data_IF_629647179675
#
_entry.id   IF_629647179675
#
_cell.length_a   1.000
_cell.length_b   1.000
_cell.length_c   1.000
_cell.angle_alpha   90.00
_cell.angle_beta   90.00
_cell.angle_gamma   90.00
#
_symmetry.space_group_name_H-M   'P 1'
#
loop_
_entity.id
_entity.type
_entity.pdbx_description
1 polymer ?
#
# COMPACT_ATOMS: atom_id res chain seq x y z
N UNK A 1 -8.96 0.46 2.32
CA UNK A 1 -8.82 -1.21 2.11
C UNK A 1 -10.51 -1.54 2.32
N UNK A 2 -10.59 -2.14 1.11
CA UNK A 2 -11.88 -2.78 0.16
C UNK A 2 -12.28 -3.35 1.18
N UNK A 3 -13.55 -3.46 1.85
CA UNK A 3 -14.41 -4.07 2.89
C UNK A 3 -14.23 -5.72 2.33
N UNK A 4 -14.24 -6.70 2.95
CA UNK A 4 -14.46 -8.04 2.16
C UNK A 4 -15.96 -8.23 1.36
N UNK A 5 -16.79 -7.66 2.04
CA UNK A 5 -18.27 -7.50 1.41
C UNK A 5 -18.23 -7.13 0.06
N UNK A 6 -17.33 -5.23 0.02
CA UNK A 6 -17.26 -5.37 -1.53
C UNK A 6 -16.52 -6.20 -2.70
N UNK A 7 -15.63 -7.16 -2.35
CA UNK A 7 -14.84 -7.85 -2.49
C UNK A 7 -15.69 -9.18 -3.38
N UNK A 8 -16.36 -9.79 -2.06
CA UNK A 8 -16.87 -10.36 -2.38
C UNK A 8 -18.49 -10.31 -3.39
N UNK A 9 -19.18 -9.17 -3.22
CA UNK A 9 -19.72 -8.69 -4.43
C UNK A 9 -19.25 -8.60 -6.08
N UNK A 10 -17.97 -7.60 -6.10
CA UNK A 10 -17.30 -7.81 -7.52
C UNK A 10 -17.22 -9.32 -7.89
N UNK A 11 -17.21 -10.53 -7.03
CA UNK A 11 -16.43 -11.57 -7.40
C UNK A 11 -17.99 -12.27 -7.88
N UNK A 12 -18.44 -12.11 -7.14
CA UNK A 12 -19.95 -12.41 -7.30
C UNK A 12 -20.50 -12.20 -8.87
N UNK A 13 -20.26 -11.00 -9.25
CA UNK A 13 -20.89 -10.13 -10.45
C UNK A 13 -19.91 -10.54 -11.77
N UNK A 14 -19.36 -11.54 -10.80
CA UNK A 14 -18.48 -12.15 -12.29
C UNK A 14 -17.23 -11.50 -12.64
N UNK A 15 -16.47 -10.46 -12.04
CA UNK A 15 -15.25 -10.08 -12.03
C UNK A 15 -13.96 -11.09 -12.15
N UNK A 16 -13.43 -11.02 -12.61
CA UNK A 16 -12.42 -11.59 -12.47
C UNK A 16 -11.31 -11.64 -11.87
N UNK A 17 -10.70 -12.08 -11.17
CA UNK A 17 -9.52 -12.66 -9.70
C UNK A 17 -8.38 -11.20 -10.09
N UNK A 18 -8.47 -11.49 -11.79
CA UNK A 18 -7.04 -10.25 -11.90
C UNK A 18 -7.96 -9.23 -11.63
N UNK A 19 -8.84 -8.68 -12.34
CA UNK A 19 -9.56 -7.27 -11.93
C UNK A 19 -9.18 -6.75 -10.40
N UNK A 20 -9.46 -7.94 -9.32
CA UNK A 20 -9.76 -7.52 -8.16
C UNK A 20 -8.44 -7.24 -7.52
N UNK A 21 -7.41 -7.76 -7.78
CA UNK A 21 -6.34 -7.72 -7.57
C UNK A 21 -5.84 -6.52 -7.69
N UNK A 22 -5.68 -5.99 -9.32
CA UNK A 22 -4.94 -4.68 -10.13
C UNK A 22 -6.04 -3.89 -9.52
N UNK A 23 -7.21 -3.91 -8.70
CA UNK A 23 -7.76 -2.72 -8.10
C UNK A 23 -6.98 -2.70 -7.11
N UNK A 24 -6.78 -3.59 -6.01
CA UNK A 24 -6.04 -3.60 -4.45
C UNK A 24 -4.70 -2.92 -5.21
N UNK A 25 -3.70 -3.34 -6.11
CA UNK A 25 -2.52 -3.10 -6.08
C UNK A 25 -2.64 -1.63 -6.46
N UNK A 26 -2.95 -1.00 -7.09
CA UNK A 26 -3.67 0.83 -7.56
C UNK A 26 -3.94 1.16 -6.72
N UNK A 27 -4.95 0.77 -5.22
CA UNK A 27 -5.04 1.44 -4.61
C UNK A 27 -3.59 1.26 -3.55
N UNK A 28 -3.15 0.64 -3.05
CA UNK A 28 -1.96 0.08 -2.73
C UNK A 28 -0.58 1.20 -3.02
N UNK A 29 -0.71 1.52 -4.06
CA UNK A 29 0.19 2.70 -4.76
C UNK A 29 0.12 3.51 -4.50
N UNK A 30 -1.14 4.26 -4.62
CA UNK A 30 -2.00 5.40 -3.95
C UNK A 30 -1.37 5.52 -2.86
N UNK A 31 -1.75 4.57 -1.51
CA UNK A 31 -1.41 4.75 -0.36
C UNK A 31 0.43 5.03 -0.21
N UNK A 32 1.06 3.94 -0.68
CA UNK A 32 2.51 4.41 -0.51
C UNK A 32 3.39 5.55 -0.97
N UNK A 33 2.80 5.78 -2.40
CA UNK A 33 2.96 7.63 -2.81
C UNK A 33 2.84 8.20 -1.05
N UNK A 34 1.50 8.19 -1.06
CA UNK A 34 0.97 9.34 -0.02
C UNK A 34 2.11 9.52 1.01
N UNK A 35 2.18 7.60 1.62
CA UNK A 35 3.11 7.68 2.74
C UNK A 35 4.65 8.03 2.56
N UNK A 36 5.46 8.12 1.61
CA UNK A 36 6.50 8.85 0.71
C UNK A 36 6.91 10.03 1.04
N UNK A 37 5.56 10.71 0.38
CA UNK A 37 5.28 12.31 1.01
C UNK A 37 5.01 12.52 2.19
N UNK A 38 4.32 12.40 3.26
CA UNK A 38 4.10 12.23 4.21
C UNK A 38 5.62 12.60 5.11
N UNK A 39 6.29 11.21 5.13
CA UNK A 39 7.60 10.57 5.23
C UNK A 39 8.77 11.60 5.22
N UNK A 40 8.77 12.34 4.01
CA UNK A 40 9.81 13.20 3.52
C UNK A 40 9.53 14.65 4.00
N UNK A 41 7.99 15.15 4.02
CA UNK A 41 7.55 16.41 4.89
C UNK A 41 8.08 15.98 6.34
N UNK A 42 8.05 15.06 7.29
CA UNK A 42 8.40 14.84 8.87
C UNK A 42 9.58 14.99 8.72
N UNK A 43 10.55 14.13 7.72
CA UNK A 43 12.15 14.29 7.93
C UNK A 43 12.52 15.97 7.22
N UNK A 44 11.93 16.65 7.05
CA UNK A 44 12.31 18.22 6.52
C UNK A 44 12.22 18.57 7.95
N UNK A 45 11.32 18.29 8.37
CA UNK A 45 10.87 19.18 9.77
C UNK A 45 12.02 18.58 10.55
N UNK A 46 12.02 17.40 11.10
CA UNK A 46 13.04 17.05 12.14
C UNK A 46 14.61 17.50 11.91
N UNK A 47 14.49 17.04 10.53
CA UNK A 47 16.04 17.79 10.33
C UNK A 47 16.16 19.28 10.39
N UNK A 48 15.39 20.25 10.18
CA UNK A 48 15.30 21.59 10.14
C UNK A 48 15.27 21.74 11.74
N UNK A 49 14.64 21.03 12.50
CA UNK A 49 14.65 21.53 14.27
C UNK A 49 15.58 20.56 14.84
N UNK A 50 16.12 19.60 14.58
CA UNK A 50 17.97 19.39 15.19
C UNK A 50 18.87 19.80 14.49
N UNK A 51 19.16 19.67 13.26
CA UNK A 51 20.71 20.45 12.67
C UNK A 51 20.95 21.89 12.76
N UNK A 52 19.11 22.35 12.42
CA UNK A 52 19.15 23.67 11.14
C UNK A 52 19.77 24.43 9.94
N UNK A 53 20.25 22.73 9.50
CA UNK A 53 20.75 22.77 7.89
C UNK A 53 20.55 21.48 7.26
N UNK A 54 19.86 21.11 6.54
CA UNK A 54 19.49 19.84 5.50
C UNK A 54 20.34 19.69 4.96
N UNK A 55 20.77 18.29 4.95
CA UNK A 55 21.62 17.26 4.58
C UNK A 55 21.19 16.07 3.98
N UNK A 56 20.43 16.53 2.56
CA UNK A 56 19.84 15.37 1.90
C UNK A 56 20.95 14.21 1.49
N UNK A 57 21.19 13.14 1.84
CA UNK A 57 21.90 12.19 1.41
C UNK A 57 20.84 11.43 0.81
N UNK A 58 21.33 11.45 -0.83
CA UNK A 58 20.39 10.87 -2.13
C UNK A 58 20.23 9.16 -1.81
N UNK A 59 21.55 8.43 -1.03
CA UNK A 59 21.50 7.48 -0.90
C UNK A 59 20.21 7.05 0.01
N UNK A 60 20.42 7.65 1.54
CA UNK A 60 19.29 7.26 2.10
C UNK A 60 17.88 7.39 1.98
N UNK A 61 17.69 8.53 0.67
CA UNK A 61 16.21 8.58 0.05
C UNK A 61 16.31 7.37 -0.57
N UNK A 62 17.03 6.61 -1.61
CA UNK A 62 17.03 5.60 -2.28
C UNK A 62 16.44 4.65 -1.78
N UNK A 63 17.48 4.16 -0.51
CA UNK A 63 16.76 3.44 0.46
C UNK A 63 15.70 2.80 1.21
N UNK A 64 15.09 4.35 1.95
CA UNK A 64 13.44 4.77 2.29
C UNK A 64 12.75 4.04 1.63
N UNK A 65 12.66 5.05 -0.11
CA UNK A 65 11.95 4.51 -0.97
C UNK A 65 11.38 3.07 -0.93
N UNK A 66 12.86 2.29 -1.10
CA UNK A 66 13.04 0.72 -1.42
C UNK A 66 11.93 -0.26 -0.20
N UNK A 67 12.36 0.61 1.24
CA UNK A 67 11.85 0.28 2.38
C UNK A 67 10.46 0.26 2.38
N UNK A 68 9.83 1.23 2.15
CA UNK A 68 8.62 2.06 2.15
C UNK A 68 7.82 1.13 0.64
N UNK A 69 8.21 0.57 -0.06
CA UNK A 69 7.69 -0.10 -1.38
C UNK A 69 7.57 -1.36 -0.69
N UNK A 70 8.72 -2.17 -0.55
CA UNK A 70 8.84 -3.47 -0.21
C UNK A 70 8.04 -4.18 0.84
N UNK A 71 7.87 -2.96 2.33
CA UNK A 71 7.03 -3.00 3.42
C UNK A 71 5.54 -3.12 2.58
N UNK A 72 5.15 -2.06 1.57
CA UNK A 72 3.91 -1.99 1.06
C UNK A 72 3.08 -2.93 0.47
N UNK A 73 4.19 -3.63 -0.47
CA UNK A 73 3.97 -4.99 -1.35
C UNK A 73 3.61 -6.24 -0.43
N UNK A 74 4.66 -6.63 1.08
CA UNK A 74 4.62 -7.65 1.61
C UNK A 74 3.24 -7.62 2.81
N UNK A 75 3.01 -5.95 3.09
CA UNK A 75 1.64 -5.99 3.85
C UNK A 75 0.33 -6.19 2.75
N UNK A 76 0.05 -5.84 1.61
CA UNK A 76 -0.86 -6.11 0.06
C UNK A 76 -0.39 -7.62 -0.21
N UNK A 77 0.55 -8.12 -0.13
CA UNK A 77 0.28 -9.52 -0.34
C UNK A 77 -0.79 -10.45 0.10
N UNK A 78 -0.22 -10.43 1.13
CA UNK A 78 -1.21 -11.41 2.24
C UNK A 78 -2.83 -10.97 2.46
N UNK A 79 -3.04 -9.93 1.93
CA UNK A 79 -5.05 -9.64 1.92
C UNK A 79 -5.67 -10.17 0.51
N UNK A 80 -4.61 -9.92 -0.39
CA UNK A 80 -4.33 -10.44 -1.90
C UNK A 80 -4.83 -11.59 -2.15
N UNK A 81 -3.79 -12.18 -1.48
CA UNK A 81 -3.83 -13.93 -1.15
C UNK A 81 -4.99 -14.41 -0.51
N UNK A 82 -5.33 -14.01 0.47
CA UNK A 82 -6.61 -14.40 0.95
C UNK A 82 -7.68 -14.03 0.62
N UNK A 83 -7.74 -13.11 -0.23
CA UNK A 83 -9.14 -12.51 -0.99
C UNK A 83 -9.44 -13.70 -2.29
N UNK A 84 -8.02 -13.90 -2.81
CA UNK A 84 -7.73 -14.56 -3.89
C UNK A 84 -8.68 -16.35 -3.62
N UNK A 85 -8.07 -16.76 -2.48
CA UNK A 85 -8.42 -17.87 -2.25
C UNK A 85 -9.60 -18.36 -1.19
N UNK A 86 -10.12 -16.94 -0.82
CA UNK A 86 -11.53 -17.45 0.14
C UNK A 86 -13.06 -17.74 -1.38
N UNK A 87 -13.66 -18.26 -0.89
CA UNK A 87 -14.73 -18.57 -1.51
C UNK A 87 -16.19 -17.10 -1.32
N UNK A 88 -16.35 -17.06 -2.59
CA UNK A 88 -17.36 -15.86 -2.57
C UNK A 88 -18.55 -15.78 -1.67
N UNK A 89 -19.20 -16.56 -1.12
CA UNK A 89 -20.05 -17.36 -0.19
C UNK A 89 -19.71 -17.29 1.09
N UNK A 90 -18.87 -17.65 1.56
CA UNK A 90 -17.94 -17.08 2.94
C UNK A 90 -17.14 -16.04 2.94
N UNK A 91 -17.32 -15.10 2.43
CA UNK A 91 -17.33 -13.66 2.50
C UNK A 91 -18.21 -12.57 2.93
N UNK A 92 -19.60 -13.23 1.85
CA UNK A 92 -21.14 -12.53 2.49
C UNK A 92 -21.47 -13.21 3.65
N UNK A 93 -21.10 -13.95 4.74
CA UNK A 93 -21.44 -14.68 6.28
C UNK A 93 -20.76 -13.72 6.90
#
# INVERSE_FOLDING_TARGET
MASSLEIGVKKCCGANSYQIAFGVIKEIMVIALFSFGCGMVLYAIISYALYRRIDLYFFSMLMTMGIVVASSILTSAYPIIKAAKIEPVHMMR
#
